data_IF_168503989881
#
_entry.id   IF_168503989881
#
_cell.length_a   1.000
_cell.length_b   1.000
_cell.length_c   1.000
_cell.angle_alpha   90.00
_cell.angle_beta   90.00
_cell.angle_gamma   90.00
#
_symmetry.space_group_name_H-M   'P 1'
#
loop_
_entity.id
_entity.type
_entity.pdbx_description
1 polymer ?
#
# COMPACT_ATOMS: atom_id res chain seq x y z
N UNK A 1 27.91 0.32 13.15
CA UNK A 1 27.63 -0.19 12.22
C UNK A 1 26.87 -1.67 12.29
N UNK A 2 27.03 -2.42 13.01
CA UNK A 2 26.83 -3.14 13.04
C UNK A 2 24.95 -3.68 13.81
N UNK A 3 24.84 -2.67 13.77
CA UNK A 3 23.15 -2.44 14.72
C UNK A 3 22.33 -2.29 12.92
N UNK A 4 22.43 -1.16 12.30
CA UNK A 4 21.83 -0.84 11.28
C UNK A 4 21.93 -2.25 10.16
N UNK A 5 22.83 -3.13 9.79
CA UNK A 5 22.82 -4.55 8.97
C UNK A 5 21.58 -4.86 9.89
N UNK A 6 21.56 -5.17 10.84
CA UNK A 6 20.83 -6.08 11.66
C UNK A 6 19.47 -5.63 11.76
N UNK A 7 19.28 -4.07 11.85
CA UNK A 7 17.93 -3.73 10.91
C UNK A 7 17.56 -3.87 9.76
N UNK A 8 18.44 -3.62 8.57
CA UNK A 8 17.78 -4.11 7.52
C UNK A 8 18.10 -5.58 7.08
N UNK A 9 18.49 -6.32 7.85
CA UNK A 9 18.01 -7.99 7.67
C UNK A 9 16.60 -8.37 7.97
N UNK A 10 16.43 -7.40 9.97
CA UNK A 10 14.91 -7.51 9.86
C UNK A 10 13.95 -6.82 9.08
N UNK A 11 14.08 -6.12 8.22
CA UNK A 11 13.62 -5.44 7.23
C UNK A 11 13.36 -6.12 6.25
N UNK A 12 14.87 -6.75 5.66
CA UNK A 12 14.29 -7.80 4.31
C UNK A 12 13.62 -9.18 4.60
N UNK A 13 13.61 -9.95 6.12
CA UNK A 13 12.81 -11.03 6.44
C UNK A 13 11.55 -10.57 6.76
N UNK A 14 11.17 -8.77 7.33
CA UNK A 14 10.06 -9.04 7.26
C UNK A 14 8.79 -8.32 5.99
N UNK A 15 9.91 -8.12 4.49
CA UNK A 15 9.58 -8.26 3.51
C UNK A 15 9.01 -9.07 2.73
N UNK A 16 10.01 -10.20 3.36
CA UNK A 16 10.48 -11.60 2.65
C UNK A 16 9.19 -12.14 3.19
N UNK A 17 8.23 -11.84 4.44
CA UNK A 17 6.97 -12.81 4.85
C UNK A 17 5.73 -12.14 4.52
N UNK A 18 5.97 -10.93 4.53
CA UNK A 18 4.64 -9.80 3.97
C UNK A 18 4.99 -10.20 2.03
N UNK A 19 3.72 -10.96 2.07
CA UNK A 19 3.36 -11.24 0.50
C UNK A 19 3.03 -9.78 -0.07
N UNK A 20 4.18 -8.77 -0.69
CA UNK A 20 4.00 -7.74 -1.13
C UNK A 20 3.25 -7.80 -2.20
N UNK A 21 1.95 -7.19 -1.62
CA UNK A 21 1.00 -7.20 -2.97
C UNK A 21 1.59 -6.27 -3.96
N UNK A 22 1.44 -7.01 -5.28
CA UNK A 22 1.74 -6.66 -6.59
C UNK A 22 1.37 -5.24 -6.52
N UNK A 23 2.03 -4.53 -6.46
CA UNK A 23 1.51 -2.68 -6.33
C UNK A 23 0.49 -2.63 -7.85
N UNK A 24 0.78 -3.36 -9.12
CA UNK A 24 0.10 -3.55 -10.09
C UNK A 24 -1.49 -3.93 -9.76
N UNK A 25 -1.77 -4.71 -8.93
CA UNK A 25 -2.97 -5.85 -8.67
C UNK A 25 -3.46 -4.91 -8.01
N UNK A 26 -2.93 -3.75 -6.65
CA UNK A 26 -3.24 -2.99 -6.11
C UNK A 26 -4.06 -1.80 -7.11
N UNK A 27 -3.29 -1.12 -7.60
CA UNK A 27 -3.54 -0.42 -8.69
C UNK A 27 -4.87 -0.77 -9.45
N UNK A 28 -5.13 -2.17 -9.86
CA UNK A 28 -6.10 -2.41 -10.72
C UNK A 28 -7.04 -2.70 -9.81
N UNK A 29 -7.27 -3.09 -8.76
CA UNK A 29 -8.11 -3.15 -7.51
C UNK A 29 -8.89 -2.10 -7.25
N UNK A 30 -7.75 -0.96 -7.19
CA UNK A 30 -8.12 0.49 -6.69
C UNK A 30 -9.26 1.04 -8.15
N UNK A 31 -8.94 0.85 -9.17
CA UNK A 31 -9.16 1.21 -10.16
C UNK A 31 -10.83 0.65 -10.55
N UNK A 32 -10.81 -0.14 -9.75
CA UNK A 32 -12.28 -1.03 -9.95
C UNK A 32 -13.30 -0.26 -9.43
N UNK A 33 -12.94 0.63 -8.33
CA UNK A 33 -13.92 1.45 -6.88
C UNK A 33 -14.46 2.90 -8.34
N UNK A 34 -14.94 3.05 -8.73
CA UNK A 34 -15.40 4.40 -9.17
C UNK A 34 -15.90 5.43 -8.50
N UNK A 35 -14.72 6.49 -8.03
CA UNK A 35 -14.96 7.27 -6.68
C UNK A 35 -14.30 7.05 -5.88
N UNK A 36 -13.61 5.95 -5.23
CA UNK A 36 -12.38 5.71 -4.48
C UNK A 36 -12.97 4.97 -3.45
N UNK A 37 -12.23 4.46 -2.51
CA UNK A 37 -12.24 3.46 -1.58
C UNK A 37 -11.28 3.85 -0.86
N UNK A 38 -12.52 3.51 0.86
CA UNK A 38 -11.81 3.49 2.26
C UNK A 38 -10.45 2.71 2.22
N UNK A 39 -9.60 2.82 3.24
CA UNK A 39 -7.85 2.53 2.98
C UNK A 39 -8.07 0.72 3.65
N UNK A 40 -9.36 1.08 4.65
CA UNK A 40 -9.41 0.20 6.01
C UNK A 40 -10.08 -1.01 4.81
N UNK A 41 -11.39 -0.84 3.86
CA UNK A 41 -11.93 -1.69 3.39
C UNK A 41 -10.78 -2.14 2.08
N UNK A 42 -9.95 -1.64 1.53
CA UNK A 42 -9.05 -1.99 0.65
C UNK A 42 -8.44 -3.20 1.62
N UNK A 43 -7.58 -2.98 3.02
CA UNK A 43 -6.74 -3.87 3.47
C UNK A 43 -7.64 -4.74 3.82
N UNK A 44 -8.56 -4.92 4.25
CA UNK A 44 -9.80 -6.14 4.37
C UNK A 44 -9.65 -7.21 3.17
N UNK A 45 -9.80 -6.50 2.06
CA UNK A 45 -10.47 -6.76 0.69
C UNK A 45 -9.19 -8.00 0.15
N UNK A 46 -7.87 -7.49 0.71
CA UNK A 46 -6.43 -8.20 0.42
C UNK A 46 -6.01 -9.35 1.75
N UNK A 47 -6.87 -8.52 2.52
CA UNK A 47 -6.41 -9.42 4.17
C UNK A 47 -4.99 -8.84 4.78
N UNK A 48 -4.58 -7.82 5.09
CA UNK A 48 -3.38 -7.10 4.92
C UNK A 48 -3.61 -6.10 6.51
N UNK A 49 -2.80 -5.90 6.97
CA UNK A 49 -3.20 -4.81 8.10
C UNK A 49 -3.02 -3.43 7.27
N UNK A 50 -4.37 -2.29 7.99
CA UNK A 50 -4.23 -1.09 7.94
C UNK A 50 -3.19 -0.09 7.40
N UNK A 51 -1.85 -0.80 8.24
CA UNK A 51 -0.69 0.46 8.27
C UNK A 51 0.41 0.05 6.99
N UNK A 52 0.00 -1.57 6.97
CA UNK A 52 1.13 -2.21 5.84
C UNK A 52 0.13 -1.31 4.14
N UNK A 53 -1.34 -1.43 4.50
CA UNK A 53 -1.70 -0.90 2.97
C UNK A 53 -1.55 0.67 2.75
N UNK A 54 -1.46 1.15 4.37
CA UNK A 54 -1.24 2.88 4.02
C UNK A 54 0.42 2.53 3.63
N UNK A 55 1.33 2.16 4.21
CA UNK A 55 2.78 2.24 3.30
C UNK A 55 2.90 2.25 1.70
N UNK A 56 1.70 1.40 1.57
CA UNK A 56 1.43 0.99 -0.62
C UNK A 56 1.10 1.96 -1.04
N UNK A 57 0.16 2.38 -0.29
CA UNK A 57 -0.68 3.67 -0.72
C UNK A 57 -0.20 5.00 -1.07
N UNK A 58 0.30 5.39 0.00
CA UNK A 58 1.12 6.15 0.15
C UNK A 58 2.64 6.46 -0.81
N UNK A 59 3.33 5.18 -1.43
CA UNK A 59 4.21 4.69 -2.02
C UNK A 59 3.31 4.78 -3.83
N UNK A 60 2.44 4.51 -3.84
CA UNK A 60 1.79 4.75 -4.87
C UNK A 60 1.06 6.33 -5.12
N UNK A 61 1.12 7.02 -4.22
CA UNK A 61 0.49 8.24 -4.25
C UNK A 61 2.38 9.36 -4.82
N UNK A 62 2.38 9.16 -3.96
CA UNK A 62 4.28 9.41 -4.37
C UNK A 62 4.61 9.39 -5.82
N UNK A 63 4.14 8.28 -6.82
CA UNK A 63 4.54 8.18 -8.00
C UNK A 63 2.99 8.96 -8.69
N UNK A 64 2.04 9.54 -8.27
CA UNK A 64 1.21 10.26 -9.15
C UNK A 64 -0.19 9.28 -8.89
N UNK A 65 -0.64 7.91 -9.14
CA UNK A 65 -0.93 7.06 -9.57
C UNK A 65 -2.20 6.46 -8.84
N UNK A 66 -1.89 7.42 -7.51
CA UNK A 66 -3.45 7.33 -6.55
C UNK A 66 -3.55 8.49 -5.70
N UNK A 67 -4.23 9.02 -5.16
CA UNK A 67 -4.73 10.28 -4.45
C UNK A 67 -5.16 9.75 -2.77
N UNK A 68 -4.87 9.61 -1.82
CA UNK A 68 -5.34 9.37 -0.06
C UNK A 68 -5.90 10.68 -0.04
N UNK A 69 -7.51 10.74 0.40
CA UNK A 69 -8.35 11.88 1.25
C UNK A 69 -7.84 12.08 2.77
N UNK A 70 -8.07 13.13 2.79
CA UNK A 70 -8.32 12.94 4.66
C UNK A 70 -9.00 12.63 4.91
N UNK A 71 -9.88 12.28 4.25
CA UNK A 71 -11.03 11.57 5.14
C UNK A 71 -10.50 9.76 4.72
N UNK A 72 -9.49 9.18 4.71
CA UNK A 72 -8.78 7.88 4.56
C UNK A 72 -9.56 6.91 3.20
N UNK A 73 -10.00 8.10 2.40
CA UNK A 73 -10.25 7.19 0.93
C UNK A 73 -9.36 7.35 0.06
N UNK A 74 -8.77 6.51 -0.70
CA UNK A 74 -7.86 6.24 -2.09
C UNK A 74 -8.71 6.17 -2.99
N UNK A 75 -8.25 7.30 -3.83
CA UNK A 75 -8.68 7.53 -5.06
C UNK A 75 -7.81 7.53 -6.53
N UNK A 76 -7.93 6.57 -7.18
CA UNK A 76 -7.32 6.21 -8.61
C UNK A 76 -7.36 7.77 -9.62
N UNK A 77 -5.99 7.73 -9.60
CA UNK A 77 -5.53 8.97 -10.82
C UNK A 77 -5.25 8.43 -11.89
N UNK A 78 -5.94 8.74 -12.65
CA UNK A 78 -5.59 8.46 -14.52
C UNK A 78 -4.40 9.25 -14.83
N UNK A 79 -3.26 9.12 -14.77
CA UNK A 79 -1.71 9.83 -15.59
C UNK A 79 -2.16 10.13 -17.19
#
# INVERSE_FOLDING_TARGET
MEELRKKREVLKLLTKNLELMNLNQLLALIKRFNGGVELNSLAELVNISPELMLREILFLERTGKVRLTKEGKVIYRKA
#
